data_IF_492846163847
#
_entry.id   IF_492846163847
#
_cell.length_a   1.000
_cell.length_b   1.000
_cell.length_c   1.000
_cell.angle_alpha   90.00
_cell.angle_beta   90.00
_cell.angle_gamma   90.00
#
_symmetry.space_group_name_H-M   'P 1'
#
loop_
_entity.id
_entity.type
_entity.pdbx_description
1 polymer ?
#
# COMPACT_ATOMS: atom_id res chain seq x y z
N UNK A 1 -9.98 1.02 -0.28
CA UNK A 1 -8.71 0.20 -0.23
C UNK A 1 -9.32 -1.17 -1.13
N UNK A 2 -8.99 -1.13 -2.24
CA UNK A 2 -9.52 -2.41 -3.10
C UNK A 2 -8.43 -3.08 -3.39
N UNK A 3 -9.07 -4.59 -2.66
CA UNK A 3 -8.01 -5.51 -2.36
C UNK A 3 -8.52 -6.77 -3.56
N UNK A 4 -7.71 -7.65 -3.49
CA UNK A 4 -8.03 -9.05 -4.33
C UNK A 4 -9.54 -9.56 -3.77
N UNK A 5 -9.15 -9.75 -2.30
CA UNK A 5 -10.66 -10.41 -1.79
C UNK A 5 -11.42 -9.60 -1.15
N UNK A 6 -11.26 -8.73 -1.51
CA UNK A 6 -12.71 -7.68 -0.38
C UNK A 6 -12.32 -5.64 -0.37
N UNK A 7 -12.76 -5.30 -0.98
CA UNK A 7 -13.21 -3.67 -1.02
C UNK A 7 -13.87 -3.55 0.64
N UNK A 8 -12.69 -2.52 0.96
CA UNK A 8 -12.88 -1.65 2.05
C UNK A 8 -12.72 -0.38 1.91
N UNK A 9 -13.76 0.31 3.05
CA UNK A 9 -14.20 1.80 2.49
C UNK A 9 -14.41 2.65 4.29
N UNK A 10 -13.95 3.40 4.66
CA UNK A 10 -14.15 4.29 5.98
C UNK A 10 -14.28 5.90 5.91
N UNK A 11 -14.81 6.94 6.78
CA UNK A 11 -14.80 8.00 6.62
C UNK A 11 -13.50 8.25 7.71
N UNK A 12 -12.06 9.45 7.18
CA UNK A 12 -11.26 9.81 7.74
C UNK A 12 -11.04 10.70 8.49
N UNK A 13 -10.89 11.38 9.37
CA UNK A 13 -10.56 12.56 9.92
C UNK A 13 -8.71 12.85 9.74
N UNK A 14 -8.12 13.43 8.90
CA UNK A 14 -6.96 13.20 8.50
C UNK A 14 -6.12 14.48 9.21
N UNK A 15 -6.98 15.15 9.79
CA UNK A 15 -6.02 15.79 10.76
C UNK A 15 -5.27 14.52 12.03
N UNK A 16 -6.37 13.63 12.40
CA UNK A 16 -6.20 12.46 13.30
C UNK A 16 -5.62 11.36 13.07
N UNK A 17 -5.64 11.19 11.45
CA UNK A 17 -5.37 9.74 11.02
C UNK A 17 -6.01 8.99 11.88
N UNK A 18 -7.23 9.13 12.25
CA UNK A 18 -8.34 8.04 12.50
C UNK A 18 -9.49 7.90 11.74
N UNK A 19 -10.12 6.77 11.93
CA UNK A 19 -11.69 6.69 11.12
C UNK A 19 -12.73 7.51 11.61
N UNK A 20 -13.48 7.85 11.54
CA UNK A 20 -14.87 8.59 11.81
C UNK A 20 -15.59 7.09 11.63
N UNK A 21 -16.21 6.55 12.73
CA UNK A 21 -17.21 5.55 12.23
C UNK A 21 -16.82 3.88 12.31
N UNK A 22 -17.44 3.71 11.92
CA UNK A 22 -17.03 1.84 11.44
C UNK A 22 -16.60 1.94 9.99
N UNK A 23 -15.12 0.86 9.78
CA UNK A 23 -15.27 0.14 8.70
C UNK A 23 -15.87 -0.47 7.73
N UNK A 24 -16.85 -0.30 6.70
CA UNK A 24 -17.38 -1.02 5.81
C UNK A 24 -16.32 -1.72 4.89
N UNK A 25 -17.02 -3.27 4.55
CA UNK A 25 -15.81 -4.16 3.86
C UNK A 25 -17.38 -4.78 3.01
N UNK A 26 -16.71 -4.86 1.24
CA UNK A 26 -17.79 -5.64 0.56
C UNK A 26 -16.72 -6.65 0.08
N UNK A 27 -17.23 -7.81 -0.60
CA UNK A 27 -16.42 -8.31 -1.36
C UNK A 27 -15.86 -8.32 -2.33
N UNK A 28 -14.69 -8.96 -2.91
CA UNK A 28 -14.45 -8.04 -4.37
C UNK A 28 -15.35 -9.09 -5.24
N UNK A 29 -15.78 -8.73 -6.40
CA UNK A 29 -16.82 -8.88 -7.27
C UNK A 29 -15.70 -10.28 -7.88
N UNK A 30 -15.99 -11.60 -8.15
CA UNK A 30 -15.65 -12.55 -8.98
C UNK A 30 -15.08 -12.12 -10.65
N UNK A 31 -13.50 -12.00 -10.76
CA UNK A 31 -13.10 -11.71 -11.83
C UNK A 31 -12.67 -10.21 -11.84
N UNK A 32 -12.97 -9.41 -11.11
CA UNK A 32 -12.42 -8.32 -10.89
C UNK A 32 -12.55 -7.39 -11.69
N UNK A 33 -13.63 -7.47 -12.60
CA UNK A 33 -14.24 -6.70 -13.83
C UNK A 33 -13.94 -5.22 -13.68
N UNK A 34 -13.74 -4.04 -14.15
CA UNK A 34 -13.59 -2.66 -13.67
C UNK A 34 -15.02 -1.60 -13.15
N UNK A 35 -15.60 -2.61 -13.86
CA UNK A 35 -17.48 -2.21 -13.76
C UNK A 35 -17.72 -2.17 -12.27
N UNK A 36 -17.60 -3.98 -12.09
CA UNK A 36 -17.71 -4.59 -11.26
C UNK A 36 -17.74 -4.01 -9.82
N UNK A 37 -16.18 -3.75 -9.47
CA UNK A 37 -15.51 -3.08 -8.70
C UNK A 37 -16.03 -1.71 -8.31
N UNK A 38 -16.23 -0.68 -9.52
CA UNK A 38 -16.40 0.81 -9.23
C UNK A 38 -17.97 0.17 -8.76
N UNK A 39 -19.06 -0.58 -9.07
CA UNK A 39 -20.40 -0.79 -8.60
C UNK A 39 -20.45 -0.94 -6.92
N UNK A 40 -19.53 -1.75 -6.62
CA UNK A 40 -19.11 -2.46 -5.11
C UNK A 40 -18.60 -1.02 -4.39
N UNK A 41 -17.17 -0.46 -5.57
CA UNK A 41 -17.29 0.83 -4.44
C UNK A 41 -18.22 1.80 -4.18
N UNK A 42 -18.91 2.43 -5.28
CA UNK A 42 -20.42 2.88 -5.23
C UNK A 42 -21.16 3.35 -3.95
N UNK A 43 -21.66 1.78 -3.71
CA UNK A 43 -22.37 1.03 -2.65
C UNK A 43 -21.53 1.05 -1.23
N UNK A 44 -19.92 1.47 -1.32
CA UNK A 44 -19.66 1.22 0.00
C UNK A 44 -19.60 3.26 -0.02
N UNK A 45 -19.80 3.96 -0.91
CA UNK A 45 -19.50 5.35 -0.94
C UNK A 45 -20.35 5.75 -0.37
N UNK A 46 -21.60 5.52 -0.99
CA UNK A 46 -22.78 6.41 -0.87
C UNK A 46 -23.60 5.28 0.78
N UNK A 47 -22.96 4.39 1.21
CA UNK A 47 -22.90 3.99 2.64
C UNK A 47 -22.56 4.93 3.77
N UNK A 48 -21.07 5.13 3.10
CA UNK A 48 -20.38 5.91 3.84
C UNK A 48 -20.73 7.80 4.10
N UNK A 49 -20.63 8.34 2.70
CA UNK A 49 -21.55 9.46 2.58
C UNK A 49 -22.12 9.87 3.24
N UNK A 50 -23.47 9.57 3.02
CA UNK A 50 -24.83 9.66 3.40
C UNK A 50 -25.14 11.27 2.87
N UNK A 51 -25.60 12.62 3.17
CA UNK A 51 -25.73 13.45 2.97
C UNK A 51 -24.97 14.31 2.41
N UNK A 52 -23.39 13.96 2.83
CA UNK A 52 -21.98 14.54 2.66
C UNK A 52 -21.68 14.89 0.89
N UNK A 53 -22.11 16.09 0.45
CA UNK A 53 -21.73 16.50 -0.94
C UNK A 53 -20.12 16.77 -0.89
N UNK A 54 -19.21 17.01 -2.01
CA UNK A 54 -18.37 17.49 -2.19
C UNK A 54 -16.54 16.78 -1.13
N UNK A 55 -17.47 15.86 -0.86
CA UNK A 55 -15.93 14.86 0.17
C UNK A 55 -14.83 14.31 -0.76
N UNK A 56 -13.53 14.65 -1.24
CA UNK A 56 -13.09 13.75 -2.31
C UNK A 56 -12.93 12.28 -1.77
N UNK A 57 -12.79 11.36 -2.94
CA UNK A 57 -12.73 9.99 -2.27
C UNK A 57 -11.42 9.77 -2.79
N UNK A 58 -10.17 8.92 -2.07
CA UNK A 58 -9.28 8.14 -2.07
C UNK A 58 -9.33 6.95 -2.14
N UNK A 59 -8.96 6.41 -3.75
CA UNK A 59 -8.83 4.84 -3.59
C UNK A 59 -7.38 4.98 -3.80
N UNK A 60 -6.84 3.53 -2.62
CA UNK A 60 -5.68 2.68 -3.36
C UNK A 60 -5.96 1.48 -3.93
N UNK A 61 -5.40 1.03 -4.90
CA UNK A 61 -5.59 -0.09 -5.89
C UNK A 61 -4.35 -0.88 -5.75
N UNK A 62 -4.27 -2.09 -6.21
CA UNK A 62 -3.73 -2.76 -6.14
C UNK A 62 -2.78 -2.64 -7.61
N UNK A 63 -2.20 -2.24 -8.52
CA UNK A 63 -1.26 -1.71 -9.37
C UNK A 63 -0.71 -0.09 -9.31
N UNK A 64 0.22 -0.29 -10.33
CA UNK A 64 0.88 0.68 -10.51
C UNK A 64 -0.15 1.76 -11.19
N UNK A 65 -0.36 3.03 -10.42
CA UNK A 65 -1.13 4.09 -11.30
C UNK A 65 -0.30 5.48 -11.67
N UNK A 66 -0.48 5.95 -12.94
CA UNK A 66 -0.27 7.06 -13.24
C UNK A 66 -1.13 7.90 -13.94
N UNK A 67 -0.93 9.10 -13.57
CA UNK A 67 -2.16 10.29 -13.87
C UNK A 67 -3.34 9.75 -13.95
N UNK A 68 -3.99 8.83 -13.11
CA UNK A 68 -5.31 8.09 -13.25
C UNK A 68 -5.85 7.00 -13.88
N UNK A 69 -4.55 6.54 -14.53
CA UNK A 69 -4.66 5.17 -15.47
C UNK A 69 -3.89 4.15 -14.59
N UNK A 70 -3.95 2.99 -14.48
CA UNK A 70 -3.76 1.69 -14.70
C UNK A 70 -2.81 0.95 -15.23
N UNK A 71 -1.70 0.82 -14.96
CA UNK A 71 -0.81 0.71 -15.56
C UNK A 71 -0.59 -1.28 -15.23
N UNK A 72 -0.89 -1.72 -14.30
CA UNK A 72 -0.43 -3.44 -14.37
C UNK A 72 -2.17 -3.85 -13.57
N UNK A 73 -1.77 -4.86 -13.71
CA UNK A 73 -2.86 -5.90 -13.44
C UNK A 73 -2.46 -6.83 -12.26
N UNK A 74 -2.08 -7.37 -11.39
CA UNK A 74 -2.02 -8.75 -10.56
C UNK A 74 -2.55 -9.13 -9.98
N UNK A 75 -3.73 -8.74 -9.17
CA UNK A 75 -4.53 -9.35 -8.80
C UNK A 75 -6.55 -9.21 -9.09
N UNK A 76 -6.13 -8.46 -10.14
CA UNK A 76 -7.70 -7.92 -10.77
C UNK A 76 -7.34 -8.30 -12.31
N UNK A 77 -8.90 -8.45 -13.01
CA UNK A 77 -8.79 -8.97 -14.45
C UNK A 77 -7.84 -7.55 -15.39
N UNK A 78 -7.44 -8.17 -16.62
CA UNK A 78 -6.30 -7.33 -17.31
C UNK A 78 -6.83 -6.23 -17.63
N UNK A 79 -8.05 -6.55 -18.04
CA UNK A 79 -8.95 -5.00 -18.92
C UNK A 79 -8.29 -3.79 -18.04
N UNK A 80 -7.88 -3.93 -16.46
CA UNK A 80 -7.85 -2.72 -16.24
C UNK A 80 -6.21 -2.26 -16.55
N UNK A 81 -5.60 -2.98 -17.62
CA UNK A 81 -4.35 -2.31 -17.70
C UNK A 81 -4.75 -1.39 -18.89
N UNK A 82 -3.71 0.22 -18.85
CA UNK A 82 -4.52 1.14 -19.60
C UNK A 82 -5.30 1.89 -19.44
N UNK A 83 -6.32 1.46 -18.20
CA UNK A 83 -7.42 2.14 -18.21
C UNK A 83 -7.70 3.30 -17.69
N UNK A 84 -8.59 4.46 -17.85
CA UNK A 84 -8.15 5.69 -16.86
C UNK A 84 -9.23 4.85 -16.08
N UNK A 85 -8.50 4.62 -15.02
CA UNK A 85 -9.67 4.35 -13.59
C UNK A 85 -10.10 4.83 -12.93
N UNK A 86 -9.23 6.17 -13.11
CA UNK A 86 -10.25 7.48 -11.95
C UNK A 86 -10.89 8.40 -12.70
N UNK A 87 -11.28 8.44 -13.96
CA UNK A 87 -12.15 8.61 -14.78
C UNK A 87 -13.15 8.03 -14.41
N UNK A 88 -13.06 6.58 -14.89
CA UNK A 88 -14.34 5.94 -14.20
C UNK A 88 -15.07 5.73 -13.18
N UNK A 89 -13.83 6.26 -11.80
CA UNK A 89 -14.38 5.92 -10.49
C UNK A 89 -15.13 7.22 -10.51
N UNK A 90 -14.94 8.25 -11.11
CA UNK A 90 -15.51 9.54 -10.90
C UNK A 90 -16.52 9.93 -11.35
N UNK A 91 -16.80 9.09 -12.54
CA UNK A 91 -17.81 9.23 -13.31
C UNK A 91 -19.08 8.26 -12.69
N UNK A 92 -18.48 7.23 -11.98
CA UNK A 92 -19.62 5.85 -10.94
C UNK A 92 -19.97 6.81 -9.99
N UNK A 93 -19.16 7.62 -9.14
CA UNK A 93 -19.35 7.78 -7.90
C UNK A 93 -20.07 9.70 -7.78
N UNK A 94 -19.67 9.95 -8.89
CA UNK A 94 -20.32 11.55 -8.63
C UNK A 94 -19.42 12.46 -7.55
N UNK A 95 -17.91 11.96 -7.47
CA UNK A 95 -17.20 12.53 -6.66
C UNK A 95 -15.84 13.19 -7.28
N UNK A 96 -14.93 13.90 -7.13
CA UNK A 96 -13.36 14.07 -7.15
C UNK A 96 -12.67 13.18 -6.37
N UNK A 97 -12.06 12.16 -7.60
CA UNK A 97 -11.63 11.02 -7.29
C UNK A 97 -9.58 11.22 -7.06
N UNK A 98 -9.12 10.47 -6.36
CA UNK A 98 -7.49 10.73 -6.39
C UNK A 98 -7.31 9.16 -6.20
N UNK A 99 -6.74 9.03 -7.31
CA UNK A 99 -6.12 7.20 -7.00
C UNK A 99 -4.49 6.93 -6.75
N UNK A 100 -4.16 6.16 -5.97
CA UNK A 100 -2.81 5.71 -5.90
C UNK A 100 -2.64 4.12 -5.60
N UNK A 101 -0.85 3.91 -5.88
CA UNK A 101 -0.91 2.40 -5.66
C UNK A 101 -1.17 2.19 -3.93
N UNK A 102 -1.68 1.13 -3.61
CA UNK A 102 -1.76 -0.14 -2.50
C UNK A 102 -0.56 0.18 -1.55
N UNK A 103 0.84 0.30 -1.77
CA UNK A 103 1.90 -0.04 -0.97
C UNK A 103 2.27 2.15 -0.78
N UNK A 104 1.92 2.49 -1.65
CA UNK A 104 2.22 4.03 -1.89
C UNK A 104 1.28 4.07 -0.72
N UNK A 105 0.09 4.27 -0.69
CA UNK A 105 -0.95 4.30 0.42
C UNK A 105 -0.70 4.16 1.99
N UNK A 106 -0.12 2.90 1.74
CA UNK A 106 0.32 2.56 2.93
C UNK A 106 1.48 3.32 3.66
N UNK A 107 2.37 3.69 2.69
CA UNK A 107 3.32 4.62 2.74
C UNK A 107 3.13 6.04 3.47
N UNK A 108 2.01 6.68 2.38
CA UNK A 108 1.67 7.81 2.88
C UNK A 108 1.00 8.22 4.32
N UNK A 109 -0.21 7.00 4.75
CA UNK A 109 -0.31 6.90 5.95
C UNK A 109 0.88 6.62 7.31
N UNK A 110 2.02 6.21 6.89
CA UNK A 110 3.11 5.82 8.27
C UNK A 110 3.68 7.99 7.68
N UNK A 111 3.84 7.88 6.65
CA UNK A 111 4.52 9.09 6.82
C UNK A 111 3.84 10.25 7.62
N UNK A 112 2.51 10.14 7.47
CA UNK A 112 1.45 11.44 7.92
C UNK A 112 0.96 11.57 9.31
N UNK A 113 0.83 9.75 9.60
CA UNK A 113 0.44 9.45 11.28
C UNK A 113 1.10 8.38 11.56
N UNK A 114 1.93 7.53 10.77
CA UNK A 114 2.41 6.20 12.06
C UNK A 114 4.39 6.54 12.14
N UNK A 115 5.05 5.80 12.22
CA UNK A 115 6.08 5.39 12.06
C UNK A 115 7.38 6.58 11.66
N UNK A 116 6.54 6.68 10.03
CA UNK A 116 7.42 7.47 9.30
C UNK A 116 7.29 9.39 9.65
N UNK A 117 6.68 9.85 10.43
CA UNK A 117 5.97 10.74 11.16
C UNK A 117 7.08 11.64 11.58
N UNK A 118 7.53 13.04 10.58
CA UNK A 118 8.63 13.87 11.20
C UNK A 118 10.14 13.22 11.27
N UNK A 119 10.17 12.06 10.43
CA UNK A 119 11.13 11.71 9.40
C UNK A 119 11.49 12.39 8.20
N UNK A 120 12.78 13.26 8.49
CA UNK A 120 13.52 13.89 7.37
C UNK A 120 14.73 12.39 6.46
N UNK A 121 15.00 13.50 5.50
CA UNK A 121 15.71 12.77 4.56
C UNK A 121 14.81 11.31 3.41
N UNK A 122 15.50 10.22 3.41
CA UNK A 122 15.19 9.15 2.64
C UNK A 122 14.38 7.91 3.23
N UNK A 123 13.05 7.89 3.09
CA UNK A 123 12.54 6.88 4.38
C UNK A 123 12.04 5.94 3.38
N UNK A 124 12.17 4.44 3.31
CA UNK A 124 12.25 3.52 2.59
C UNK A 124 11.16 2.57 3.50
N UNK A 125 9.54 2.19 2.61
CA UNK A 125 9.05 0.63 3.41
C UNK A 125 8.68 0.28 2.69
N UNK A 126 8.26 -1.12 2.80
CA UNK A 126 7.97 -2.29 2.26
C UNK A 126 6.55 -2.74 2.85
N UNK A 127 6.11 -3.43 2.52
CA UNK A 127 4.87 -4.39 3.02
C UNK A 127 5.00 -5.70 1.98
N UNK A 128 5.13 -6.74 3.64
CA UNK A 128 5.71 -8.10 3.19
C UNK A 128 4.15 -8.79 3.55
N UNK A 129 4.21 -9.50 2.15
CA UNK A 129 2.71 -10.09 2.16
C UNK A 129 3.02 -10.84 0.93
N UNK A 130 1.84 -11.40 0.39
CA UNK A 130 1.61 -12.09 -1.13
C UNK A 130 3.20 -11.59 -2.32
N UNK A 131 3.41 -10.88 -2.05
CA UNK A 131 4.38 -9.75 -2.76
C UNK A 131 5.16 -9.17 -1.62
N UNK A 132 6.00 -8.37 -2.20
CA UNK A 132 6.60 -7.13 -1.84
C UNK A 132 6.53 -5.39 -2.60
N UNK A 133 5.41 -4.82 -1.90
CA UNK A 133 5.17 -3.73 -2.27
C UNK A 133 5.85 -2.93 -1.57
N UNK A 134 6.18 -1.81 -2.05
CA UNK A 134 7.02 -0.81 -1.48
C UNK A 134 6.51 0.57 -2.16
N UNK A 135 6.97 1.82 -0.98
CA UNK A 135 6.85 2.78 -1.00
C UNK A 135 8.34 4.00 -0.62
N UNK A 136 8.48 5.07 -1.46
CA UNK A 136 9.80 5.68 -1.15
C UNK A 136 9.53 6.96 -1.03
N UNK A 137 9.82 8.16 0.19
CA UNK A 137 10.11 9.00 0.40
C UNK A 137 11.23 9.85 -0.02
N UNK A 138 11.34 11.16 0.01
CA UNK A 138 12.48 11.83 0.38
C UNK A 138 12.03 13.30 1.36
N UNK A 139 11.90 13.29 2.02
CA UNK A 139 11.87 14.52 3.25
C UNK A 139 10.36 14.90 3.40
N UNK A 140 9.57 13.73 3.19
CA UNK A 140 8.15 13.21 3.04
C UNK A 140 7.47 13.44 2.42
N UNK A 141 7.74 13.58 0.80
CA UNK A 141 6.86 14.14 -0.32
C UNK A 141 7.11 12.22 -1.30
N UNK A 142 6.30 11.60 -1.43
CA UNK A 142 5.98 10.01 -2.20
C UNK A 142 6.83 10.35 -3.76
N UNK A 143 7.82 9.48 -3.91
CA UNK A 143 8.30 9.13 -4.89
C UNK A 143 7.23 7.90 -5.51
N UNK A 144 6.39 8.44 -6.29
CA UNK A 144 5.06 7.59 -6.84
C UNK A 144 6.01 5.86 -7.18
N UNK A 145 4.89 4.99 -6.89
CA UNK A 145 4.81 3.70 -8.42
C UNK A 145 6.26 2.89 -8.12
N UNK A 146 7.24 3.06 -6.71
CA UNK A 146 8.39 2.37 -6.98
C UNK A 146 8.02 0.61 -6.69
N UNK A 147 7.91 -0.08 -8.06
CA UNK A 147 8.26 -1.51 -7.95
C UNK A 147 9.74 -2.14 -7.12
N UNK A 148 10.19 -1.64 -6.59
CA UNK A 148 11.21 -2.13 -5.56
C UNK A 148 11.52 -3.58 -4.67
N UNK A 149 10.77 -4.04 -4.60
CA UNK A 149 10.24 -5.45 -4.51
C UNK A 149 11.13 -6.50 -5.61
N UNK A 150 10.24 -5.70 -6.68
CA UNK A 150 10.88 -6.88 -8.03
C UNK A 150 12.38 -6.20 -8.17
N UNK A 151 13.63 -5.94 -7.31
CA UNK A 151 14.67 -5.93 -7.63
C UNK A 151 15.46 -6.97 -7.85
N UNK A 152 16.37 -7.41 -8.97
CA UNK A 152 17.00 -8.59 -9.16
C UNK A 152 18.40 -8.46 -8.67
N UNK A 153 18.24 -9.85 -7.41
CA UNK A 153 19.54 -9.98 -6.77
C UNK A 153 19.92 -11.21 -7.40
N UNK A 154 21.43 -11.29 -7.63
CA UNK A 154 21.68 -12.81 -8.11
C UNK A 154 20.84 -13.17 -9.21
N UNK A 155 20.59 -12.47 -10.44
CA UNK A 155 19.67 -12.88 -11.25
C UNK A 155 17.93 -13.27 -11.26
N UNK A 156 17.55 -13.17 -10.01
CA UNK A 156 16.53 -13.67 -9.41
C UNK A 156 15.42 -12.14 -9.31
N UNK A 157 14.58 -11.99 -9.65
CA UNK A 157 13.10 -11.47 -8.84
C UNK A 157 13.08 -11.71 -7.36
N UNK A 158 13.18 -10.59 -6.70
CA UNK A 158 13.79 -11.26 -5.16
C UNK A 158 12.62 -11.30 -4.21
N UNK A 159 11.37 -10.96 -5.06
CA UNK A 159 10.32 -10.74 -4.11
C UNK A 159 9.91 -12.56 -4.22
N UNK A 160 10.00 -13.37 -5.08
CA UNK A 160 9.79 -14.82 -5.18
C UNK A 160 10.72 -15.42 -4.02
N UNK A 161 11.64 -14.47 -3.51
CA UNK A 161 12.44 -15.57 -2.16
C UNK A 161 12.17 -14.21 -1.02
N UNK A 162 11.87 -13.58 -1.08
CA UNK A 162 11.84 -12.82 0.46
C UNK A 162 10.59 -12.64 0.80
N UNK A 163 9.46 -12.66 -0.44
CA UNK A 163 8.27 -11.99 0.26
C UNK A 163 7.60 -12.95 1.39
N UNK A 164 6.45 -12.81 2.20
CA UNK A 164 6.20 -13.42 3.13
C UNK A 164 5.36 -14.91 2.75
N UNK A 165 5.25 -14.70 1.58
CA UNK A 165 4.63 -15.63 0.98
C UNK A 165 5.84 -16.93 0.39
N UNK A 166 6.82 -16.39 0.29
CA UNK A 166 8.05 -17.15 -0.11
C UNK A 166 8.35 -18.34 0.81
N UNK A 167 8.07 -17.34 1.83
CA UNK A 167 8.41 -18.25 3.80
C UNK A 167 7.02 -19.30 3.80
N UNK A 168 6.16 -19.01 3.82
CA UNK A 168 5.24 -20.11 3.92
C UNK A 168 5.27 -21.10 2.98
N UNK A 169 5.05 -20.80 1.30
CA UNK A 169 5.48 -21.97 0.55
C UNK A 169 6.84 -22.86 0.82
N UNK A 170 7.59 -22.48 1.25
CA UNK A 170 8.98 -23.45 1.39
C UNK A 170 9.05 -23.66 2.70
N UNK A 171 8.19 -23.41 3.87
CA UNK A 171 8.12 -23.79 5.21
C UNK A 171 9.40 -22.89 6.19
N UNK A 172 9.42 -21.58 6.06
CA UNK A 172 11.16 -21.33 6.75
C UNK A 172 10.78 -20.97 7.45
N UNK A 173 11.58 -21.23 8.71
CA UNK A 173 11.51 -20.47 9.79
C UNK A 173 12.01 -18.83 10.01
N UNK A 174 11.36 -18.04 11.05
CA UNK A 174 12.23 -16.84 11.06
C UNK A 174 13.04 -16.29 10.45
N UNK A 175 14.43 -17.62 10.94
CA UNK A 175 15.71 -17.27 10.92
C UNK A 175 15.84 -17.57 9.67
N UNK A 176 15.85 -18.55 8.79
CA UNK A 176 15.79 -18.79 7.38
C UNK A 176 15.27 -18.00 6.48
N UNK A 177 14.43 -17.05 6.76
CA UNK A 177 13.53 -15.88 5.87
C UNK A 177 14.11 -15.00 6.32
N UNK A 178 14.40 -14.44 7.63
CA UNK A 178 15.49 -13.15 7.65
C UNK A 178 16.69 -12.87 7.24
N UNK A 179 17.25 -13.88 6.89
CA UNK A 179 18.27 -14.08 5.77
C UNK A 179 18.35 -13.90 4.62
N UNK A 180 17.27 -14.25 4.06
CA UNK A 180 16.97 -13.45 2.27
C UNK A 180 16.05 -11.99 2.69
N UNK A 181 15.54 -11.49 3.80
CA UNK A 181 15.26 -10.51 4.34
C UNK A 181 16.59 -9.37 4.43
N UNK A 182 17.42 -9.77 4.41
CA UNK A 182 18.73 -9.08 5.10
C UNK A 182 19.59 -9.21 3.83
N UNK A 183 19.51 -10.07 2.87
CA UNK A 183 19.79 -9.79 1.24
C UNK A 183 19.05 -9.03 0.66
N UNK A 184 18.31 -8.84 0.83
CA UNK A 184 16.92 -7.91 -0.08
C UNK A 184 17.11 -6.42 0.98
N UNK A 185 17.44 -5.93 2.22
CA UNK A 185 17.69 -4.88 2.66
C UNK A 185 19.44 -4.19 2.22
N UNK A 186 20.00 -5.22 2.63
CA UNK A 186 21.75 -5.20 2.36
C UNK A 186 21.61 -4.48 0.96
N UNK A 187 21.20 -4.97 -0.05
CA UNK A 187 20.55 -3.83 -1.85
C UNK A 187 19.68 -3.30 -1.12
N UNK A 188 19.05 -2.70 -0.53
CA UNK A 188 18.00 -1.15 -0.36
C UNK A 188 19.30 -0.40 0.16
N UNK A 189 19.65 -0.67 0.98
CA UNK A 189 20.97 0.47 1.88
C UNK A 189 22.00 0.77 0.74
N UNK A 190 22.46 -0.53 0.17
CA UNK A 190 23.76 0.00 -0.56
C UNK A 190 23.36 0.99 -1.91
N UNK A 191 22.25 0.82 -2.64
CA UNK A 191 21.62 1.54 -3.54
C UNK A 191 20.99 3.07 -2.88
N UNK A 192 20.28 2.74 -1.94
CA UNK A 192 19.90 3.73 -1.25
C UNK A 192 20.04 4.59 -0.22
N UNK A 193 20.77 4.29 0.52
CA UNK A 193 21.23 4.59 1.80
C UNK A 193 19.81 5.35 2.41
N UNK A 194 18.73 4.72 3.20
CA UNK A 194 17.58 5.26 3.73
C UNK A 194 17.97 5.43 4.90
N UNK A 195 17.43 6.36 5.69
CA UNK A 195 17.33 6.86 6.90
C UNK A 195 16.38 5.91 7.63
N UNK A 196 15.39 5.05 7.46
CA UNK A 196 14.31 4.88 8.21
C UNK A 196 13.84 3.73 6.86
N UNK A 197 13.82 2.47 7.51
CA UNK A 197 13.25 1.30 7.02
C UNK A 197 11.85 1.30 7.60
N UNK A 198 10.84 1.17 7.17
CA UNK A 198 9.80 0.50 7.86
C UNK A 198 8.83 -0.35 7.20
N UNK A 199 8.52 -1.80 8.01
CA UNK A 199 8.36 -3.27 7.73
C UNK A 199 6.61 -3.14 7.70
N UNK A 200 5.97 -3.11 6.87
CA UNK A 200 4.29 -2.82 6.80
C UNK A 200 3.80 -4.75 5.90
N UNK A 201 2.65 -4.96 5.87
CA UNK A 201 2.04 -5.45 5.70
C UNK A 201 1.54 -6.66 6.47
N UNK A 202 0.65 -7.57 6.62
CA UNK A 202 0.13 -8.68 7.28
C UNK A 202 1.63 -9.00 8.57
N UNK A 203 2.22 -9.60 8.30
CA UNK A 203 3.13 -10.07 9.02
C UNK A 203 3.86 -8.87 10.28
N UNK A 204 4.22 -7.78 9.80
CA UNK A 204 4.41 -6.34 10.80
C UNK A 204 3.59 -7.08 12.03
N UNK A 205 2.81 -7.62 12.33
CA UNK A 205 2.09 -8.31 13.48
C UNK A 205 3.35 -8.52 14.46
N UNK A 206 3.98 -9.79 13.39
CA UNK A 206 4.98 -10.48 14.02
C UNK A 206 6.41 -10.29 14.11
N UNK A 207 6.80 -8.42 13.62
CA UNK A 207 7.94 -8.21 13.62
C UNK A 207 8.68 -8.69 14.83
N UNK A 208 8.82 -9.20 16.17
CA UNK A 208 9.35 -9.19 17.07
C UNK A 208 9.97 -10.53 16.48
N UNK A 209 9.88 -11.25 15.77
CA UNK A 209 10.25 -12.80 15.34
C UNK A 209 11.64 -12.84 14.39
N UNK A 210 11.29 -11.87 13.51
CA UNK A 210 12.32 -11.51 12.28
C UNK A 210 13.19 -10.09 12.26
N UNK A 211 12.58 -8.61 12.82
CA UNK A 211 13.19 -7.66 12.63
C UNK A 211 14.46 -7.35 13.81
N UNK A 212 14.66 -8.34 14.65
CA UNK A 212 16.04 -8.70 15.81
C UNK A 212 16.56 -9.22 15.15
N UNK A 213 16.83 -10.18 13.70
CA UNK A 213 17.64 -11.06 13.29
C UNK A 213 18.06 -10.09 11.94
N UNK A 214 17.95 -8.78 12.24
CA UNK A 214 18.19 -8.14 11.04
C UNK A 214 19.09 -7.05 11.36
N UNK A 215 20.19 -6.82 10.82
CA UNK A 215 21.53 -6.19 10.92
C UNK A 215 21.97 -5.38 9.60
N UNK A 216 20.99 -4.13 10.09
CA UNK A 216 20.73 -2.66 9.13
C UNK A 216 21.31 -1.66 10.06
N UNK A 217 22.53 -0.82 8.97
CA UNK A 217 22.96 0.56 9.70
C UNK A 217 21.68 1.47 9.76
N UNK A 218 20.49 1.26 8.59
CA UNK A 218 19.19 2.32 9.12
C UNK A 218 18.38 2.16 9.63
N UNK A 219 17.68 2.85 10.36
CA UNK A 219 17.15 2.78 11.56
C UNK A 219 15.72 1.98 10.54
N UNK A 220 15.25 0.34 11.58
CA UNK A 220 14.53 0.10 11.43
C UNK A 220 13.49 -0.20 12.38
N UNK A 221 12.08 0.28 11.49
CA UNK A 221 10.20 0.22 12.78
C UNK A 221 9.37 -0.73 11.64
N UNK A 222 8.46 -1.32 12.72
CA UNK A 222 7.25 -1.90 12.16
C UNK A 222 6.51 -0.92 11.88
N UNK A 223 5.25 -1.09 10.79
CA UNK A 223 4.35 0.14 10.76
C UNK A 223 3.40 0.05 11.53
N UNK A 224 2.82 1.35 11.77
CA UNK A 224 2.01 1.54 12.77
C UNK A 224 0.42 1.44 12.63
N UNK A 225 0.44 1.87 11.44
CA UNK A 225 -1.10 1.79 10.76
C UNK A 225 -2.15 0.71 10.27
N UNK A 226 -0.98 -0.91 10.34
CA UNK A 226 -1.23 -1.71 10.28
C UNK A 226 -2.59 -1.81 8.81
N UNK A 227 -3.81 -2.45 9.07
CA UNK A 227 -4.68 -2.67 8.49
C UNK A 227 -5.87 -1.43 8.00
N UNK A 228 -5.25 -0.65 8.29
CA UNK A 228 -5.86 0.54 8.12
C UNK A 228 -5.12 2.10 6.97
N UNK A 229 -4.13 1.43 6.61
CA UNK A 229 -2.97 2.08 6.12
C UNK A 229 -3.52 2.68 4.80
N UNK A 230 -3.77 1.76 3.95
CA UNK A 230 -4.46 2.31 2.75
C UNK A 230 -5.51 3.00 2.49
N UNK A 231 -6.39 2.39 3.57
CA UNK A 231 -7.40 3.68 3.82
C UNK A 231 -7.08 5.09 4.21
N UNK A 232 -6.20 5.27 5.33
CA UNK A 232 -5.97 6.43 5.90
C UNK A 232 -4.67 7.00 4.98
N UNK A 233 -4.04 6.57 4.18
CA UNK A 233 -2.96 7.09 3.10
C UNK A 233 -3.69 7.51 1.96
N UNK A 234 -4.85 7.02 1.16
CA UNK A 234 -5.65 7.33 -0.14
C UNK A 234 -6.17 8.25 0.69
N UNK A 235 -6.93 8.39 1.90
CA UNK A 235 -7.72 9.75 2.21
C UNK A 235 -6.92 10.95 2.12
N UNK A 236 -5.65 10.78 2.82
CA UNK A 236 -4.45 11.85 3.08
C UNK A 236 -4.18 12.45 1.20
N UNK A 237 -4.26 11.93 0.65
CA UNK A 237 -4.02 11.68 -0.44
C UNK A 237 -4.72 12.75 -1.20
N UNK A 238 -6.36 12.07 -1.18
CA UNK A 238 -7.12 12.95 -1.88
C UNK A 238 -8.03 14.51 -0.89
N UNK A 239 -7.29 14.56 0.41
CA UNK A 239 -7.49 15.70 1.13
C UNK A 239 -6.50 17.00 0.91
N UNK A 240 -5.05 16.36 0.20
CA UNK A 240 -4.16 17.29 -0.13
C UNK A 240 -4.60 17.84 -1.77
N UNK A 241 -4.90 16.81 -2.57
CA UNK A 241 -5.41 17.47 -3.69
C UNK A 241 -6.77 18.27 -4.08
N UNK A 242 -7.28 18.45 -3.26
CA UNK A 242 -8.76 18.81 -3.18
C UNK A 242 -8.81 20.36 -3.63
#
# INVERSE_FOLDING_TARGET
DIGGTGIKGALVDVKSGSLIGERVRLETPAGGLPKDIAAVVKKIVDQLSGERSGVPVGICFPAVVKNGITMSAANVDKSWIGLEAQSLFEQELGHAVHMLNDADAAGVAEMKFGAGRKVEGLVFMSTLGTGIGTALFINGELVPNTELGHLEIDGVDYESKAAYSAKERENLSFAEWAARLQKYYDTVERLFNPDLIIIGGGISKQHNEFLPLLNLKARILPAAKKNNAGILGAAALAYKNR
#
